data_IF_442234051617
#
_entry.id   IF_442234051617
#
_cell.length_a   1.000
_cell.length_b   1.000
_cell.length_c   1.000
_cell.angle_alpha   90.00
_cell.angle_beta   90.00
_cell.angle_gamma   90.00
#
_symmetry.space_group_name_H-M   'P 1'
#
loop_
_entity.id
_entity.type
_entity.pdbx_description
1 polymer ?
#
# COMPACT_ATOMS: atom_id res chain seq x y z
N UNK A 1 10.40 -4.37 -78.29
CA UNK A 1 9.50 -4.67 -76.81
C UNK A 1 10.22 -6.04 -76.28
N UNK A 2 11.34 -5.22 -75.10
CA UNK A 2 11.97 -6.40 -74.73
C UNK A 2 11.67 -6.19 -73.17
N UNK A 3 10.61 -7.56 -72.65
CA UNK A 3 10.37 -7.40 -71.14
C UNK A 3 12.02 -7.90 -70.35
N UNK A 4 12.49 -6.89 -69.44
CA UNK A 4 13.55 -6.91 -68.88
C UNK A 4 12.91 -8.39 -67.65
N UNK A 5 13.81 -9.21 -67.28
CA UNK A 5 13.60 -10.33 -66.53
C UNK A 5 14.43 -9.73 -64.83
N UNK A 6 14.07 -9.29 -64.02
CA UNK A 6 14.38 -7.89 -63.55
C UNK A 6 14.46 -9.65 -62.15
N UNK A 7 15.53 -10.01 -61.66
CA UNK A 7 16.22 -10.82 -60.99
C UNK A 7 15.75 -11.11 -59.72
N UNK A 8 15.29 -12.20 -59.55
CA UNK A 8 14.52 -12.23 -58.23
C UNK A 8 15.48 -12.80 -57.04
N UNK A 9 16.80 -12.62 -57.01
CA UNK A 9 17.99 -13.05 -56.31
C UNK A 9 17.53 -11.86 -55.25
N UNK A 10 17.55 -11.12 -55.11
CA UNK A 10 18.02 -9.90 -54.22
C UNK A 10 16.74 -9.34 -53.25
N UNK A 11 15.37 -9.64 -53.63
CA UNK A 11 13.92 -10.23 -53.21
C UNK A 11 14.46 -11.14 -52.17
N UNK A 12 14.87 -12.63 -52.26
CA UNK A 12 14.93 -13.71 -51.74
C UNK A 12 16.29 -13.12 -51.03
N UNK A 13 17.16 -12.92 -50.87
CA UNK A 13 18.40 -12.55 -50.42
C UNK A 13 17.73 -11.75 -48.98
N UNK A 14 16.94 -10.46 -49.09
CA UNK A 14 16.49 -9.88 -48.13
C UNK A 14 15.36 -10.83 -47.49
N UNK A 15 14.60 -11.13 -47.78
CA UNK A 15 13.71 -12.16 -47.15
C UNK A 15 14.38 -12.77 -46.18
N UNK A 16 15.84 -13.43 -46.32
CA UNK A 16 16.19 -14.66 -45.55
C UNK A 16 16.80 -13.70 -44.18
N UNK A 17 17.17 -12.32 -44.61
CA UNK A 17 17.79 -11.61 -43.53
C UNK A 17 16.78 -11.06 -42.62
N UNK A 18 15.69 -10.72 -42.89
CA UNK A 18 14.51 -10.06 -42.19
C UNK A 18 13.96 -12.14 -41.46
N UNK A 19 13.58 -12.95 -41.95
CA UNK A 19 13.74 -14.04 -41.19
C UNK A 19 14.83 -14.40 -39.91
N UNK A 20 15.93 -14.21 -40.24
CA UNK A 20 16.99 -14.74 -39.11
C UNK A 20 17.22 -13.45 -38.38
N UNK A 21 16.63 -12.28 -38.49
CA UNK A 21 15.97 -11.43 -37.33
C UNK A 21 15.02 -11.72 -36.78
N UNK A 22 13.85 -12.04 -37.65
CA UNK A 22 12.70 -12.17 -36.75
C UNK A 22 13.05 -13.59 -35.58
N UNK A 23 13.88 -14.39 -35.88
CA UNK A 23 14.22 -15.44 -35.65
C UNK A 23 15.03 -16.05 -34.17
N UNK A 24 15.81 -14.67 -34.60
CA UNK A 24 16.66 -14.36 -33.53
C UNK A 24 16.21 -13.69 -32.15
N UNK A 25 15.26 -13.09 -32.48
CA UNK A 25 14.18 -12.19 -31.64
C UNK A 25 13.45 -12.81 -30.79
N UNK A 26 12.67 -14.12 -31.41
CA UNK A 26 11.93 -14.97 -30.93
C UNK A 26 12.62 -16.08 -30.26
N UNK A 27 13.92 -16.57 -30.45
CA UNK A 27 14.47 -17.57 -29.82
C UNK A 27 15.33 -17.16 -28.90
N UNK A 28 15.10 -15.64 -28.91
CA UNK A 28 15.54 -14.86 -27.29
C UNK A 28 14.39 -14.88 -26.30
N UNK A 29 13.67 -14.76 -26.91
CA UNK A 29 12.09 -14.47 -25.85
C UNK A 29 12.36 -15.71 -25.45
N UNK A 30 12.01 -17.13 -25.97
CA UNK A 30 11.59 -18.75 -25.73
C UNK A 30 12.72 -19.23 -24.59
N UNK A 31 13.41 -18.97 -24.01
CA UNK A 31 15.01 -19.39 -24.35
C UNK A 31 16.04 -19.35 -22.40
N UNK A 32 14.78 -18.85 -21.66
CA UNK A 32 15.17 -19.00 -20.14
C UNK A 32 14.56 -19.73 -19.10
N UNK A 33 14.79 -21.01 -18.87
CA UNK A 33 14.14 -21.58 -17.85
C UNK A 33 14.52 -20.80 -16.57
N UNK A 34 13.89 -19.85 -15.94
CA UNK A 34 14.12 -18.92 -14.86
C UNK A 34 13.58 -19.67 -14.03
N UNK A 35 14.70 -20.20 -12.92
CA UNK A 35 14.48 -20.67 -11.58
C UNK A 35 14.01 -19.21 -11.08
N UNK A 36 12.72 -19.45 -10.33
CA UNK A 36 12.16 -18.67 -9.18
C UNK A 36 13.09 -18.50 -8.81
N UNK A 37 13.83 -17.11 -7.75
CA UNK A 37 14.45 -16.48 -7.53
C UNK A 37 13.98 -16.28 -5.62
N UNK A 38 13.80 -17.62 -5.05
CA UNK A 38 13.41 -17.56 -3.60
C UNK A 38 13.77 -16.28 -2.97
N UNK A 39 12.95 -15.57 -2.49
CA UNK A 39 13.58 -14.65 -1.37
C UNK A 39 14.15 -15.58 -0.10
N UNK A 40 15.19 -14.96 0.08
CA UNK A 40 16.22 -15.35 0.98
C UNK A 40 15.19 -14.40 2.90
N UNK A 41 15.01 -15.71 3.40
CA UNK A 41 14.34 -15.44 4.63
C UNK A 41 15.58 -14.63 5.64
N UNK A 42 15.36 -13.88 6.67
CA UNK A 42 15.93 -13.01 7.51
C UNK A 42 15.85 -14.14 9.15
N UNK A 43 16.68 -13.92 10.16
CA UNK A 43 16.34 -14.37 10.94
C UNK A 43 15.09 -14.11 11.68
N UNK A 44 14.98 -12.62 11.58
CA UNK A 44 13.49 -12.55 12.17
C UNK A 44 11.91 -13.43 11.12
N UNK A 45 12.16 -13.15 10.12
CA UNK A 45 10.97 -14.27 8.88
C UNK A 45 10.90 -15.26 9.43
N UNK A 46 12.25 -15.95 10.01
CA UNK A 46 12.13 -17.39 10.70
C UNK A 46 11.02 -17.15 12.20
N UNK A 47 11.77 -16.10 13.03
CA UNK A 47 11.07 -15.39 14.17
C UNK A 47 9.25 -15.74 14.32
N UNK A 48 9.19 -14.70 13.53
CA UNK A 48 7.59 -14.80 12.71
C UNK A 48 6.94 -16.16 12.35
N UNK A 49 7.69 -16.57 11.44
CA UNK A 49 7.36 -18.17 11.17
C UNK A 49 6.57 -19.05 11.96
N UNK A 50 7.46 -19.14 13.08
CA UNK A 50 7.28 -20.26 14.43
C UNK A 50 6.43 -19.62 15.51
N UNK A 51 6.01 -18.36 15.34
CA UNK A 51 5.25 -17.56 16.55
C UNK A 51 3.94 -18.05 15.60
N UNK A 52 3.32 -17.59 14.50
CA UNK A 52 2.42 -18.33 13.25
C UNK A 52 2.11 -19.55 13.26
N UNK A 53 3.20 -20.17 13.80
CA UNK A 53 2.86 -22.21 13.39
C UNK A 53 2.55 -22.28 14.92
N UNK A 54 3.35 -21.93 16.38
CA UNK A 54 2.49 -21.88 17.49
C UNK A 54 1.00 -21.36 17.46
N UNK A 55 0.41 -20.21 16.61
CA UNK A 55 -0.75 -19.50 16.50
C UNK A 55 -1.83 -20.86 15.97
N UNK A 56 -1.35 -21.02 14.30
CA UNK A 56 -2.13 -21.79 13.69
C UNK A 56 -2.01 -23.24 13.46
N UNK A 57 -1.19 -23.65 14.59
CA UNK A 57 -0.91 -25.32 14.20
C UNK A 57 -0.46 -25.17 12.83
N UNK A 58 -0.21 -24.66 12.21
CA UNK A 58 0.53 -25.25 10.67
C UNK A 58 1.89 -25.51 10.65
N UNK A 59 2.47 -25.73 9.87
CA UNK A 59 3.70 -26.17 9.57
C UNK A 59 4.51 -25.33 9.66
N UNK A 60 6.01 -24.97 9.89
CA UNK A 60 7.18 -23.71 9.75
C UNK A 60 7.67 -24.14 8.94
N UNK A 61 7.71 -24.87 7.86
CA UNK A 61 8.25 -24.79 6.59
C UNK A 61 7.42 -24.57 5.92
N UNK A 62 5.89 -24.99 5.74
CA UNK A 62 4.79 -24.28 4.73
C UNK A 62 4.45 -22.79 4.66
N UNK A 63 4.52 -22.11 5.96
CA UNK A 63 5.12 -20.45 6.70
C UNK A 63 6.05 -20.28 5.72
N UNK A 64 7.49 -20.44 6.14
CA UNK A 64 8.87 -20.39 5.48
C UNK A 64 8.39 -20.25 3.81
N UNK A 65 7.65 -21.11 3.11
CA UNK A 65 7.84 -21.36 1.97
C UNK A 65 6.94 -20.30 1.44
N UNK A 66 5.83 -20.08 1.76
CA UNK A 66 5.30 -18.83 1.59
C UNK A 66 5.80 -17.41 1.68
N UNK A 67 6.46 -17.46 2.80
CA UNK A 67 7.14 -16.31 3.10
C UNK A 67 8.51 -15.93 1.75
N UNK A 68 8.68 -16.96 1.73
CA UNK A 68 10.36 -17.31 0.91
C UNK A 68 9.44 -17.37 -1.13
N UNK A 69 7.70 -17.17 -1.10
CA UNK A 69 6.91 -17.01 -2.27
C UNK A 69 6.15 -15.66 -1.98
N UNK A 70 6.78 -14.91 -1.17
CA UNK A 70 6.79 -13.16 -0.90
C UNK A 70 5.74 -13.09 -0.28
N UNK A 71 4.37 -13.84 0.20
CA UNK A 71 3.88 -13.13 1.13
C UNK A 71 3.32 -12.74 2.44
N UNK A 72 2.88 -12.08 2.98
CA UNK A 72 3.27 -11.31 3.76
C UNK A 72 2.47 -11.82 5.14
N UNK A 73 3.11 -11.86 6.24
CA UNK A 73 2.94 -12.80 7.05
C UNK A 73 1.62 -12.53 7.99
N UNK A 74 0.39 -11.12 7.90
CA UNK A 74 -0.96 -10.93 7.54
C UNK A 74 -1.64 -12.11 7.21
N UNK A 75 -1.52 -12.18 6.19
CA UNK A 75 -1.90 -13.01 4.80
C UNK A 75 -1.69 -14.76 5.34
N UNK A 76 -0.57 -14.80 5.46
CA UNK A 76 0.21 -16.08 6.30
C UNK A 76 -0.88 -16.20 7.20
N UNK A 77 -0.83 -15.47 7.91
CA UNK A 77 -1.47 -15.91 9.38
C UNK A 77 -3.33 -16.12 9.04
N UNK A 78 -3.79 -15.43 8.26
CA UNK A 78 -5.24 -15.23 7.74
C UNK A 78 -5.67 -16.67 6.89
N UNK A 79 -4.91 -17.28 6.05
CA UNK A 79 -4.69 -18.50 5.36
C UNK A 79 -4.75 -19.29 6.37
N UNK A 80 -4.13 -19.38 7.27
CA UNK A 80 -4.18 -20.52 8.90
C UNK A 80 -5.12 -20.80 9.09
N UNK A 81 -5.97 -19.34 9.51
CA UNK A 81 -6.78 -19.40 9.87
C UNK A 81 -8.30 -19.58 9.41
N UNK A 82 -8.02 -19.86 8.21
CA UNK A 82 -9.28 -20.61 7.63
C UNK A 82 -9.90 -19.37 6.85
N UNK A 83 -9.19 -18.16 6.35
CA UNK A 83 -10.11 -16.83 6.25
C UNK A 83 -9.64 -17.63 4.51
N UNK A 84 -11.02 -17.33 4.03
CA UNK A 84 -11.40 -17.81 2.57
C UNK A 84 -10.95 -16.46 1.90
N UNK A 85 -10.56 -15.38 1.67
CA UNK A 85 -9.78 -14.54 0.87
C UNK A 85 -8.50 -14.51 0.79
N UNK A 86 -7.75 -15.14 2.29
CA UNK A 86 -6.41 -14.66 1.84
C UNK A 86 -6.26 -16.24 0.99
N UNK A 87 -6.88 -17.40 1.35
CA UNK A 87 -6.60 -18.73 0.49
C UNK A 87 -6.40 -18.49 -1.18
N UNK A 88 -7.49 -17.27 -1.09
CA UNK A 88 -7.72 -16.88 -2.64
C UNK A 88 -6.44 -16.02 -3.69
N UNK A 89 -6.16 -15.26 -2.57
CA UNK A 89 -4.43 -14.90 -2.61
C UNK A 89 -3.69 -15.65 -3.02
N UNK A 90 -3.53 -16.48 -2.00
CA UNK A 90 -2.32 -17.59 -2.29
C UNK A 90 -2.73 -18.27 -3.74
N UNK A 91 -3.65 -18.65 -3.98
CA UNK A 91 -3.92 -19.47 -5.30
C UNK A 91 -3.85 -18.52 -6.52
N UNK A 92 -4.24 -16.97 -6.31
CA UNK A 92 -3.65 -16.40 -7.31
C UNK A 92 -2.50 -15.79 -7.41
N UNK A 93 -1.20 -15.67 -6.57
CA UNK A 93 -0.04 -15.56 -6.65
C UNK A 93 0.57 -16.97 -7.31
N UNK A 94 0.11 -18.32 -7.35
CA UNK A 94 0.30 -19.20 -8.20
C UNK A 94 0.38 -19.02 -9.75
N UNK A 95 -0.64 -18.75 -9.85
CA UNK A 95 -1.92 -18.37 -11.44
C UNK A 95 -0.37 -17.19 -11.52
N UNK A 96 -0.46 -16.11 -11.20
CA UNK A 96 0.37 -15.41 -11.55
C UNK A 96 2.08 -15.70 -12.00
N UNK A 97 2.63 -16.09 -11.44
CA UNK A 97 3.74 -17.42 -11.25
C UNK A 97 3.36 -18.30 -12.43
N UNK A 98 2.47 -18.94 -12.77
CA UNK A 98 2.25 -19.64 -14.28
C UNK A 98 1.75 -18.90 -15.06
N UNK A 99 1.78 -17.39 -15.37
CA UNK A 99 1.66 -16.42 -16.18
C UNK A 99 3.21 -16.03 -16.45
N UNK A 100 3.86 -16.31 -15.98
CA UNK A 100 5.19 -15.82 -16.43
C UNK A 100 5.58 -14.58 -15.83
N UNK A 101 4.89 -14.01 -14.93
CA UNK A 101 5.17 -12.72 -14.12
C UNK A 101 6.35 -13.23 -12.72
N UNK A 102 7.41 -12.15 -12.64
CA UNK A 102 8.60 -12.30 -11.68
C UNK A 102 7.64 -11.80 -10.18
N UNK A 103 8.63 -13.16 -9.25
CA UNK A 103 7.91 -12.50 -7.94
C UNK A 103 8.42 -10.94 -7.55
N UNK A 104 9.15 -10.53 -7.88
CA UNK A 104 9.48 -9.26 -7.38
C UNK A 104 8.47 -8.54 -8.09
N UNK A 105 8.12 -8.25 -8.82
CA UNK A 105 7.31 -7.80 -9.99
C UNK A 105 5.43 -8.17 -8.85
N UNK A 106 5.44 -9.19 -9.02
CA UNK A 106 3.74 -9.59 -7.96
C UNK A 106 3.97 -9.08 -6.87
N UNK A 107 5.18 -8.86 -5.93
CA UNK A 107 4.97 -8.52 -4.50
C UNK A 107 5.13 -6.91 -4.94
N UNK A 108 5.50 -6.08 -5.88
CA UNK A 108 5.84 -4.57 -6.11
C UNK A 108 4.03 -4.27 -6.40
N UNK A 109 3.84 -4.71 -7.10
CA UNK A 109 2.11 -4.34 -7.69
C UNK A 109 0.95 -5.16 -6.47
N UNK A 110 0.98 -5.88 -5.75
CA UNK A 110 0.47 -6.03 -4.50
C UNK A 110 1.13 -5.09 -3.47
N UNK A 111 2.22 -4.40 -3.02
CA UNK A 111 2.22 -3.44 -1.98
C UNK A 111 1.52 -1.94 -2.57
N UNK A 112 1.88 -1.82 -3.95
CA UNK A 112 1.04 -0.65 -4.77
C UNK A 112 -0.23 -0.94 -4.37
N UNK A 113 -0.89 -1.81 -4.99
CA UNK A 113 -2.71 -1.72 -4.73
C UNK A 113 -3.05 -1.80 -3.42
N UNK A 114 -2.45 -2.61 -2.18
CA UNK A 114 -2.62 -2.49 -1.15
C UNK A 114 -2.24 -0.97 -0.29
N UNK A 115 -1.33 -0.39 -0.81
CA UNK A 115 -1.36 0.85 -0.76
C UNK A 115 -2.29 1.99 -0.40
N UNK A 116 -2.61 1.69 -1.78
CA UNK A 116 -4.01 2.18 -2.48
C UNK A 116 -5.01 2.66 -1.76
N UNK A 117 -5.49 0.81 -1.47
CA UNK A 117 -6.28 0.42 -0.85
C UNK A 117 -6.58 1.34 0.61
N UNK A 118 -5.91 0.71 1.19
CA UNK A 118 -5.53 1.13 2.70
C UNK A 118 -5.74 2.97 2.88
N UNK A 119 -5.04 3.63 1.83
CA UNK A 119 -5.00 5.17 1.72
C UNK A 119 -6.81 5.26 1.50
N UNK A 120 -7.46 5.19 0.96
CA UNK A 120 -9.24 5.31 0.44
C UNK A 120 -9.37 4.60 1.38
N UNK A 121 -8.95 3.55 2.50
CA UNK A 121 -9.97 3.21 3.43
C UNK A 121 -9.72 4.48 4.79
N UNK A 122 -8.64 4.51 4.69
CA UNK A 122 -8.12 5.52 6.08
C UNK A 122 -8.92 7.28 5.27
N UNK A 123 -8.90 7.38 3.96
CA UNK A 123 -9.92 8.52 4.29
C UNK A 123 -11.03 8.61 3.88
N UNK A 124 -11.89 7.44 3.86
CA UNK A 124 -13.31 7.28 3.66
C UNK A 124 -13.74 6.69 5.08
N UNK A 125 -12.80 6.46 5.66
CA UNK A 125 -13.03 6.03 7.58
C UNK A 125 -13.98 7.55 8.20
N UNK A 126 -14.79 7.55 8.43
CA UNK A 126 -15.49 8.31 9.68
C UNK A 126 -15.03 7.95 10.88
N UNK A 127 -13.88 9.03 11.11
CA UNK A 127 -13.24 9.12 12.45
C UNK A 127 -14.49 9.99 14.04
N UNK A 128 -15.66 9.63 13.48
CA UNK A 128 -16.42 10.06 14.81
C UNK A 128 -16.69 8.69 15.57
N UNK A 129 -15.97 7.98 15.45
CA UNK A 129 -16.13 6.86 16.42
C UNK A 129 -14.83 6.89 17.54
N UNK A 130 -14.52 8.24 17.97
CA UNK A 130 -13.77 8.53 18.86
C UNK A 130 -15.17 8.89 19.93
N UNK A 131 -15.90 8.19 20.73
CA UNK A 131 -16.36 7.82 21.48
C UNK A 131 -16.28 9.22 23.11
N UNK A 132 -16.38 10.08 22.96
CA UNK A 132 -16.69 11.30 23.69
C UNK A 132 -17.79 11.53 24.07
N UNK A 133 -19.22 11.16 24.58
CA UNK A 133 -20.40 11.61 24.67
C UNK A 133 -20.09 13.23 25.31
N UNK A 134 -20.74 14.33 24.53
CA UNK A 134 -21.08 15.42 25.34
C UNK A 134 -21.71 16.19 24.50
N UNK A 135 -22.95 16.85 25.19
CA UNK A 135 -23.95 17.36 23.99
C UNK A 135 -24.01 19.33 23.88
N UNK A 136 -23.14 19.89 22.79
CA UNK A 136 -23.87 21.02 22.21
C UNK A 136 -23.90 21.40 20.85
N UNK A 137 -24.84 22.05 20.58
CA UNK A 137 -24.91 22.23 19.02
C UNK A 137 -24.47 23.64 18.57
N UNK A 138 -23.01 23.95 18.95
CA UNK A 138 -22.38 24.91 18.08
C UNK A 138 -22.61 25.00 16.48
N UNK A 139 -22.82 25.61 16.42
CA UNK A 139 -23.13 25.79 14.54
C UNK A 139 -21.63 25.92 13.98
N UNK A 140 -21.64 25.18 13.37
CA UNK A 140 -20.07 24.93 12.52
C UNK A 140 -20.26 25.95 11.46
N UNK A 141 -19.73 26.84 11.35
CA UNK A 141 -20.24 28.06 10.01
C UNK A 141 -18.47 27.87 9.26
N UNK A 142 -17.84 26.86 9.52
CA UNK A 142 -16.51 26.53 8.55
C UNK A 142 -15.81 25.53 8.00
N UNK A 143 -17.02 23.97 8.38
CA UNK A 143 -16.60 23.26 7.49
C UNK A 143 -16.78 23.12 6.22
N UNK A 144 -16.51 24.03 5.07
CA UNK A 144 -16.04 22.92 4.02
C UNK A 144 -15.83 21.20 4.47
N UNK A 145 -16.97 20.82 4.66
CA UNK A 145 -16.93 19.13 3.97
C UNK A 145 -16.59 19.07 2.54
N UNK A 146 -15.42 18.78 2.86
CA UNK A 146 -14.56 18.24 1.52
C UNK A 146 -15.42 16.80 0.86
N UNK A 147 -15.59 17.16 -0.41
CA UNK A 147 -16.74 15.80 -0.45
C UNK A 147 -16.07 14.54 -0.62
N UNK A 148 -15.93 13.77 0.04
CA UNK A 148 -15.22 12.66 0.09
C UNK A 148 -16.05 11.24 -0.72
N UNK A 149 -17.02 11.47 -1.02
CA UNK A 149 -18.45 10.85 -1.74
C UNK A 149 -17.06 9.73 -3.21
N UNK A 150 -16.69 10.46 -3.57
CA UNK A 150 -16.54 10.07 -5.19
C UNK A 150 -15.09 9.00 -4.20
N UNK A 151 -14.39 9.55 -3.37
CA UNK A 151 -13.42 8.31 -2.84
C UNK A 151 -13.75 6.83 -1.95
N UNK A 152 -15.04 7.48 -1.65
CA UNK A 152 -15.76 6.05 -1.54
C UNK A 152 -16.63 4.75 -2.02
N UNK A 153 -17.22 5.68 -2.96
CA UNK A 153 -17.98 5.20 -4.08
C UNK A 153 -16.53 4.48 -5.10
N UNK A 154 -15.15 4.89 -5.57
CA UNK A 154 -14.54 4.20 -5.38
C UNK A 154 -13.67 3.07 -4.87
N UNK A 155 -13.44 3.12 -4.11
CA UNK A 155 -13.50 2.27 -2.88
C UNK A 155 -14.14 1.46 -3.06
N UNK A 156 -15.46 1.11 -2.93
CA UNK A 156 -16.64 -0.20 -3.14
C UNK A 156 -16.64 -0.48 -4.10
N UNK A 157 -16.01 0.04 -4.97
CA UNK A 157 -15.95 -0.85 -6.69
C UNK A 157 -14.73 -1.24 -6.69
N UNK A 158 -13.61 -1.18 -5.86
CA UNK A 158 -12.10 -1.77 -6.03
C UNK A 158 -12.27 -2.91 -5.50
N UNK A 159 -11.84 -3.72 -6.84
CA UNK A 159 -11.11 -5.43 -6.62
C UNK A 159 -9.93 -5.58 -6.87
N UNK A 160 -8.98 -5.84 -5.56
CA UNK A 160 -7.95 -6.14 -5.95
C UNK A 160 -7.29 -7.08 -6.40
N UNK A 161 -7.61 -8.25 -6.12
CA UNK A 161 -7.57 -9.50 -7.42
C UNK A 161 -7.22 -9.13 -8.70
N UNK A 162 -8.69 -8.69 -9.52
CA UNK A 162 -8.60 -7.74 -9.95
C UNK A 162 -7.66 -6.79 -10.90
N UNK A 163 -7.32 -5.97 -9.74
CA UNK A 163 -6.32 -4.64 -9.75
C UNK A 163 -5.19 -5.22 -10.22
N UNK A 164 -4.27 -6.27 -9.31
CA UNK A 164 -3.19 -6.64 -9.39
C UNK A 164 -3.11 -7.89 -10.56
N UNK A 165 -4.03 -8.58 -11.22
CA UNK A 165 -3.83 -9.06 -12.09
C UNK A 165 -4.05 -8.02 -13.40
N UNK A 166 -4.69 -7.23 -13.38
CA UNK A 166 -4.73 -5.91 -14.79
C UNK A 166 -3.39 -5.34 -15.11
N UNK A 167 -2.81 -4.96 -13.62
CA UNK A 167 -1.81 -3.95 -13.48
C UNK A 167 -0.81 -5.04 -14.12
N UNK A 168 -0.55 -6.27 -13.63
CA UNK A 168 0.60 -7.32 -14.10
C UNK A 168 0.76 -6.88 -15.81
N UNK A 169 -0.34 -7.34 -16.40
CA UNK A 169 -0.87 -7.60 -17.65
C UNK A 169 -0.81 -6.08 -18.77
N UNK A 170 -0.70 -4.87 -17.79
CA UNK A 170 -1.14 -3.63 -18.72
C UNK A 170 0.44 -2.38 -18.59
N UNK A 171 0.97 -2.69 -17.11
CA UNK A 171 2.21 -2.19 -17.09
C UNK A 171 3.19 -2.00 -18.33
N UNK A 172 2.99 -2.48 -19.32
CA UNK A 172 4.08 -2.23 -20.35
C UNK A 172 2.90 -1.46 -21.36
N UNK A 173 2.26 -1.25 -21.65
CA UNK A 173 0.98 -0.96 -22.32
C UNK A 173 0.88 0.79 -21.75
N UNK A 174 0.80 0.88 -20.25
CA UNK A 174 0.86 2.41 -19.61
C UNK A 174 1.81 2.82 -19.10
N UNK A 175 3.01 2.80 -19.68
CA UNK A 175 4.65 2.77 -19.61
C UNK A 175 5.18 2.03 -18.10
N UNK A 176 4.73 2.32 -17.01
CA UNK A 176 4.80 1.86 -15.46
C UNK A 176 3.28 1.28 -14.73
N UNK A 177 3.83 0.35 -13.71
CA UNK A 177 3.01 0.04 -12.78
C UNK A 177 1.63 1.07 -12.09
N UNK A 178 2.13 2.02 -11.51
CA UNK A 178 1.78 3.56 -11.34
C UNK A 178 0.39 3.73 -12.63
N UNK A 179 1.25 3.99 -13.53
CA UNK A 179 -0.28 4.53 -14.91
C UNK A 179 -1.00 3.30 -14.95
N UNK A 180 -0.57 1.79 -15.06
CA UNK A 180 -1.64 1.32 -15.14
C UNK A 180 -3.13 1.15 -13.66
N UNK A 181 -2.07 1.29 -12.80
CA UNK A 181 -2.81 1.78 -11.50
C UNK A 181 -3.90 3.00 -11.60
N UNK A 182 -3.33 3.71 -12.20
CA UNK A 182 -4.32 5.16 -12.43
C UNK A 182 -4.94 5.36 -13.73
N UNK A 183 -4.84 4.46 -13.97
CA UNK A 183 -5.95 4.14 -15.34
C UNK A 183 -7.15 2.89 -14.97
N UNK A 184 -6.72 1.78 -13.80
CA UNK A 184 -7.58 1.09 -13.88
C UNK A 184 -8.45 1.63 -12.29
N UNK A 185 -7.49 2.94 -11.59
CA UNK A 185 -8.85 3.89 -10.88
C UNK A 185 -9.63 4.87 -12.02
N UNK A 186 -9.07 4.60 -12.77
CA UNK A 186 -9.89 5.93 -13.79
C UNK A 186 -11.06 5.60 -14.60
N UNK A 187 -10.50 4.00 -14.79
CA UNK A 187 -11.85 2.81 -15.14
C UNK A 187 -12.76 2.58 -14.61
N UNK A 188 -12.63 2.63 -13.41
CA UNK A 188 -13.25 2.40 -12.34
C UNK A 188 -14.35 4.16 -11.78
N UNK A 189 -13.73 5.40 -12.05
CA UNK A 189 -14.43 5.90 -12.05
C UNK A 189 -15.52 6.53 -13.68
N UNK A 190 -14.82 5.99 -14.13
CA UNK A 190 -15.89 5.91 -16.26
C UNK A 190 -16.99 4.84 -15.50
N UNK A 191 -16.83 4.07 -14.73
CA UNK A 191 -17.44 2.55 -14.61
C UNK A 191 -17.11 2.41 -16.17
N UNK A 192 -16.08 1.50 -16.68
CA UNK A 192 -15.55 0.84 -17.54
C UNK A 192 -15.14 -0.15 -17.46
N UNK A 193 -15.34 -1.37 -17.85
CA UNK A 193 -14.12 -2.36 -17.10
C UNK A 193 -12.71 -2.81 -17.88
N UNK A 194 -12.12 -2.28 -17.28
CA UNK A 194 -10.55 -2.31 -18.02
C UNK A 194 -9.89 -3.23 -18.71
N UNK A 195 -11.08 -4.98 -18.33
CA UNK A 195 -10.70 -6.01 -19.28
C UNK A 195 -10.95 -6.01 -20.41
N UNK A 196 -11.75 -4.92 -20.44
CA UNK A 196 -12.07 -4.66 -22.05
C UNK A 196 -10.67 -4.56 -22.95
N UNK A 197 -9.94 -3.64 -23.05
CA UNK A 197 -8.92 -3.17 -23.09
C UNK A 197 -7.81 -4.68 -23.41
N UNK A 198 -7.76 -5.35 -22.90
CA UNK A 198 -7.37 -6.81 -23.18
C UNK A 198 -7.44 -7.56 -23.71
N UNK A 199 -8.84 -7.36 -24.18
CA UNK A 199 -9.88 -8.13 -25.23
C UNK A 199 -10.12 -7.28 -26.84
N UNK A 200 -10.44 -5.98 -26.68
CA UNK A 200 -10.57 -4.74 -27.55
C UNK A 200 -9.82 -3.59 -27.10
N UNK A 201 -9.00 -3.17 -28.07
CA UNK A 201 -8.76 -1.86 -27.27
C UNK A 201 -9.38 -0.60 -27.75
N UNK A 202 -9.48 -1.01 -28.81
CA UNK A 202 -9.89 -0.05 -29.79
C UNK A 202 -11.24 0.38 -28.85
N UNK A 203 -12.57 -0.27 -28.98
CA UNK A 203 -13.42 -0.20 -28.35
C UNK A 203 -13.62 0.18 -26.83
N UNK A 204 -12.69 -0.01 -25.81
CA UNK A 204 -12.22 0.32 -25.05
C UNK A 204 -12.01 1.90 -24.41
N UNK A 205 -10.95 2.44 -25.71
CA UNK A 205 -10.60 3.66 -26.06
C UNK A 205 -12.21 4.66 -26.58
N UNK A 206 -13.16 4.25 -27.60
CA UNK A 206 -14.09 4.76 -27.55
C UNK A 206 -14.72 4.96 -26.49
N UNK A 207 -15.15 3.80 -25.47
CA UNK A 207 -15.58 3.79 -24.42
C UNK A 207 -15.26 4.98 -23.34
N UNK A 208 -14.01 4.54 -23.24
CA UNK A 208 -13.47 5.93 -22.53
C UNK A 208 -13.69 7.37 -22.85
N UNK A 209 -13.90 7.28 -24.44
CA UNK A 209 -14.02 8.88 -24.71
C UNK A 209 -15.04 9.16 -24.77
N UNK A 210 -16.03 8.51 -24.76
CA UNK A 210 -17.71 8.85 -24.64
C UNK A 210 -17.89 9.20 -23.10
N UNK A 211 -17.68 8.29 -22.71
CA UNK A 211 -17.97 8.78 -20.83
C UNK A 211 -16.85 9.66 -20.31
N UNK A 212 -15.48 10.37 -20.38
CA UNK A 212 -15.13 11.11 -20.31
C UNK A 212 -15.47 12.79 -20.52
N UNK A 213 -16.43 12.33 -21.18
CA UNK A 213 -17.57 13.89 -21.68
C UNK A 213 -18.00 14.02 -20.43
N UNK A 214 -18.85 13.03 -19.35
CA UNK A 214 -20.06 13.26 -18.84
C UNK A 214 -18.96 13.53 -17.20
N UNK A 215 -17.73 13.54 -17.34
CA UNK A 215 -16.85 13.79 -16.64
C UNK A 215 -16.38 15.01 -16.44
N UNK A 216 -16.27 16.23 -17.52
CA UNK A 216 -15.68 17.76 -17.72
C UNK A 216 -16.55 17.98 -16.10
N UNK A 217 -15.10 18.89 -15.69
CA UNK A 217 -14.49 19.59 -14.33
C UNK A 217 -15.01 18.85 -13.06
N UNK A 218 -15.02 17.25 -13.14
CA UNK A 218 -14.64 16.67 -12.07
C UNK A 218 -13.22 16.72 -12.16
N UNK A 219 -12.33 16.25 -11.27
CA UNK A 219 -10.86 16.12 -10.78
C UNK A 219 -11.01 14.53 -11.26
N UNK A 220 -9.97 13.54 -11.65
CA UNK A 220 -9.46 12.55 -11.95
C UNK A 220 -8.85 11.96 -10.62
N UNK A 221 -9.78 11.04 -10.22
CA UNK A 221 -9.00 10.42 -9.09
C UNK A 221 -7.55 9.80 -8.54
N UNK A 222 -6.16 10.16 -8.57
CA UNK A 222 -5.37 9.59 -9.48
C UNK A 222 -4.57 8.90 -7.74
N UNK A 223 -3.37 7.96 -8.09
CA UNK A 223 -2.73 7.95 -6.50
C UNK A 223 -2.41 9.08 -6.13
N UNK A 224 -1.70 9.93 -6.85
CA UNK A 224 -0.95 11.25 -5.99
C UNK A 224 -2.36 11.86 -5.88
N UNK A 225 -3.39 12.01 -6.36
CA UNK A 225 -4.15 12.83 -5.66
C UNK A 225 -4.69 12.22 -3.95
N UNK A 226 -4.62 10.65 -4.45
CA UNK A 226 -5.11 9.88 -3.51
C UNK A 226 -4.22 10.00 -1.85
N UNK A 227 -2.85 10.27 -2.03
CA UNK A 227 -1.75 10.64 -1.27
C UNK A 227 -1.77 12.04 -0.62
N UNK A 228 -2.01 13.16 -1.41
CA UNK A 228 -2.30 14.30 -1.19
C UNK A 228 -3.60 14.50 -0.27
N UNK A 229 -4.47 13.82 -0.89
CA UNK A 229 -5.89 14.07 0.23
C UNK A 229 -5.57 13.22 1.48
N UNK A 230 -4.67 12.50 1.79
CA UNK A 230 -4.59 11.61 2.96
C UNK A 230 -3.51 12.64 3.93
N UNK A 231 -2.28 13.08 3.03
CA UNK A 231 -1.80 14.20 3.40
C UNK A 231 -2.21 15.76 4.11
N UNK A 232 -3.14 15.93 3.52
CA UNK A 232 -3.77 17.15 4.04
C UNK A 232 -4.87 16.76 5.17
N UNK A 233 -5.48 15.33 4.90
CA UNK A 233 -6.32 15.11 6.23
C UNK A 233 -5.50 15.01 7.62
N UNK A 234 -4.35 14.20 7.57
CA UNK A 234 -3.38 14.18 8.74
C UNK A 234 -2.81 15.39 9.16
N UNK A 235 -2.44 16.58 8.34
CA UNK A 235 -2.28 17.69 9.00
C UNK A 235 -3.55 18.38 9.74
N UNK A 236 -4.27 18.24 9.37
CA UNK A 236 -5.57 18.77 9.68
C UNK A 236 -5.92 18.24 11.00
N UNK A 237 -5.83 16.57 11.45
CA UNK A 237 -6.04 16.12 12.54
C UNK A 237 -5.16 16.54 13.33
N UNK A 238 -3.69 16.59 13.02
CA UNK A 238 -2.88 17.12 13.91
C UNK A 238 -2.63 18.64 14.52
N UNK A 239 -3.69 19.38 13.86
CA UNK A 239 -3.64 20.98 13.93
C UNK A 239 -5.17 21.01 14.88
N UNK A 240 -5.79 19.87 15.04
CA UNK A 240 -7.19 19.93 15.47
C UNK A 240 -6.59 19.16 17.23
N UNK A 241 -5.68 18.55 17.27
CA UNK A 241 -5.33 18.16 18.46
C UNK A 241 -4.18 18.49 19.42
N UNK A 242 -3.82 19.82 18.44
CA UNK A 242 -2.69 21.13 19.23
C UNK A 242 -3.84 22.27 19.95
N UNK A 243 -5.22 22.29 18.79
CA UNK A 243 -5.82 23.33 19.22
C UNK A 243 -6.45 23.40 20.38
N UNK A 244 -7.52 22.02 20.63
CA UNK A 244 -8.19 21.43 21.81
C UNK A 244 -7.30 21.11 23.11
N UNK A 245 -5.48 20.93 23.11
CA UNK A 245 -4.93 20.97 24.06
C UNK A 245 -4.47 22.54 24.39
N UNK A 246 -4.74 23.48 23.86
CA UNK A 246 -4.24 25.13 24.06
C UNK A 246 -5.47 25.56 24.47
N UNK A 247 -6.38 25.11 24.18
CA UNK A 247 -7.62 25.85 25.12
C UNK A 247 -8.10 25.41 26.47
N UNK A 248 -7.49 24.26 26.61
CA UNK A 248 -7.58 23.77 28.15
C UNK A 248 -7.07 24.19 29.14
N UNK A 249 -6.00 25.47 28.84
CA UNK A 249 -4.65 25.69 29.77
C UNK A 249 -5.42 26.93 29.99
N UNK A 250 -6.27 27.69 29.43
CA UNK A 250 -6.13 29.18 29.65
C UNK A 250 -7.98 29.40 30.37
N UNK A 251 -8.64 28.41 30.99
CA UNK A 251 -9.69 28.58 31.65
C UNK A 251 -9.59 29.09 33.18
N UNK A 252 -8.40 28.34 33.57
CA UNK A 252 -8.32 28.88 35.13
C UNK A 252 -7.10 30.46 35.60
N UNK A 253 -7.99 31.27 35.76
CA UNK A 253 -7.47 32.85 35.85
C UNK A 253 -8.29 33.47 35.46
N UNK A 254 -9.57 33.69 36.77
CA UNK A 254 -9.78 34.30 37.42
C UNK A 254 -11.02 33.94 37.95
N UNK A 255 -11.03 33.45 39.10
CA UNK A 255 -12.40 33.73 40.38
C UNK A 255 -11.46 33.22 41.69
N UNK A 256 -11.37 34.32 42.53
CA UNK A 256 -11.60 34.50 43.47
C UNK A 256 -12.71 34.69 44.10
N UNK A 257 -13.23 33.40 45.41
CA UNK A 257 -14.12 33.89 46.23
C UNK A 257 -13.91 32.53 47.27
N UNK A 258 -14.85 33.00 47.70
CA UNK A 258 -13.98 32.75 49.37
C UNK A 258 -14.77 30.99 49.94
N UNK A 259 -14.23 29.88 50.54
CA UNK A 259 -14.41 29.21 51.67
C UNK A 259 -15.67 28.84 51.61
N UNK A 260 -16.12 27.41 51.53
CA UNK A 260 -16.19 26.26 52.48
C UNK A 260 -15.85 24.99 52.43
N UNK A 261 -15.20 24.14 53.15
CA UNK A 261 -14.77 23.02 53.41
C UNK A 261 -16.29 21.99 53.96
N UNK A 262 -16.44 20.56 53.68
CA UNK A 262 -16.19 19.91 54.61
C UNK A 262 -15.43 18.49 53.53
N UNK A 263 -14.89 17.84 54.82
CA UNK A 263 -13.82 16.72 54.44
C UNK A 263 -14.68 15.80 53.77
N UNK A 264 -14.16 15.53 52.47
CA UNK A 264 -14.33 14.09 52.42
C UNK A 264 -12.58 13.46 51.96
N UNK A 265 -12.58 12.02 52.62
CA UNK A 265 -11.34 11.15 52.85
C UNK A 265 -10.38 11.46 51.36
N UNK A 266 -9.60 11.75 51.55
CA UNK A 266 -7.90 11.83 50.43
C UNK A 266 -8.23 10.14 50.19
N UNK A 267 -8.79 9.29 49.61
CA UNK A 267 -7.94 7.76 48.84
C UNK A 267 -6.94 8.21 48.12
N UNK A 268 -5.58 8.17 49.14
CA UNK A 268 -4.33 7.78 48.42
C UNK A 268 -4.17 7.27 47.20
N UNK A 269 -4.22 7.59 45.95
CA UNK A 269 -4.09 7.10 44.94
C UNK A 269 -2.51 6.90 44.92
N UNK A 270 -1.53 5.93 45.05
CA UNK A 270 0.16 5.57 44.75
C UNK A 270 0.14 6.19 43.64
N UNK A 271 1.13 7.79 44.05
CA UNK A 271 2.04 8.55 43.16
C UNK A 271 2.73 7.82 42.05
N UNK A 272 2.46 7.61 40.76
CA UNK A 272 3.28 6.80 40.20
C UNK A 272 5.00 7.46 40.32
N UNK A 273 5.71 6.91 40.56
CA UNK A 273 7.13 7.46 40.41
C UNK A 273 7.53 8.34 38.72
N UNK A 274 7.30 9.03 38.70
CA UNK A 274 8.03 9.54 37.52
C UNK A 274 9.53 9.32 37.34
N UNK A 275 9.78 7.60 36.03
CA UNK A 275 10.95 7.92 35.83
C UNK A 275 10.75 8.93 34.94
N UNK A 276 11.62 9.59 35.04
CA UNK A 276 11.84 10.37 33.56
C UNK A 276 12.85 9.68 32.44
N UNK A 277 12.34 9.72 31.05
CA UNK A 277 13.11 8.82 30.35
C UNK A 277 14.97 9.13 30.70
N UNK A 278 15.61 8.05 30.80
CA UNK A 278 16.98 8.26 31.16
C UNK A 278 17.29 8.66 29.37
N UNK A 279 18.32 10.10 29.60
CA UNK A 279 18.78 10.95 28.52
C UNK A 279 19.52 9.92 27.65
N UNK A 280 19.59 9.26 26.18
CA UNK A 280 20.68 8.45 25.66
C UNK A 280 22.15 8.37 25.64
N UNK A 281 22.27 10.20 26.30
CA UNK A 281 23.87 10.35 26.07
C UNK A 281 24.55 9.45 27.50
N UNK A 282 22.66 9.74 28.29
CA UNK A 282 23.98 8.93 30.06
C UNK A 282 24.10 7.29 29.55
N UNK A 283 23.64 6.50 28.69
CA UNK A 283 23.78 4.90 28.36
C UNK A 283 24.76 4.93 27.54
N UNK A 284 24.77 5.81 26.49
CA UNK A 284 26.38 5.76 25.42
C UNK A 284 27.58 6.07 26.39
N UNK A 285 27.58 6.73 27.35
CA UNK A 285 28.69 7.06 28.28
C UNK A 285 28.75 5.72 29.18
N UNK A 286 28.11 5.28 30.19
CA UNK A 286 28.22 4.09 30.68
C UNK A 286 28.44 3.16 30.03
N UNK A 287 28.09 2.77 28.39
CA UNK A 287 28.49 1.43 27.90
C UNK A 287 30.41 1.72 27.19
N UNK A 288 30.35 3.13 26.86
CA UNK A 288 32.11 3.94 26.39
C UNK A 288 32.86 3.41 27.83
N UNK A 289 32.36 4.09 28.95
CA UNK A 289 33.26 3.27 30.49
C UNK A 289 33.33 1.77 30.79
N UNK A 290 32.13 0.90 29.91
CA UNK A 290 32.79 -0.63 30.17
C UNK A 290 33.47 -0.99 29.00
N UNK A 291 33.33 -0.32 28.16
CA UNK A 291 34.64 -1.37 26.72
C UNK A 291 35.71 -0.79 27.13
N UNK A 292 36.33 -0.10 27.69
CA UNK A 292 37.75 0.95 27.73
C UNK A 292 38.29 -0.10 29.51
N UNK A 293 38.34 -0.98 29.17
CA UNK A 293 39.36 -1.57 30.90
C UNK A 293 41.16 -0.93 30.23
N UNK A 294 41.65 -0.05 30.79
CA UNK A 294 42.73 0.64 30.91
C UNK A 294 42.58 2.06 31.69
N UNK A 295 42.90 1.52 32.73
CA UNK A 295 42.91 2.76 33.61
C UNK A 295 43.65 1.75 35.01
N UNK A 296 44.27 0.57 34.85
CA UNK A 296 44.44 0.01 36.15
C UNK A 296 45.95 -0.17 35.61
N UNK A 297 46.91 0.83 35.57
CA UNK A 297 48.18 0.88 36.15
C UNK A 297 48.97 2.35 35.87
N UNK A 298 49.67 2.74 37.39
CA UNK A 298 50.72 3.96 36.99
C UNK A 298 50.29 4.55 38.77
N UNK A 299 50.82 4.44 39.60
CA UNK A 299 51.83 4.68 39.91
C UNK A 299 52.05 6.03 40.30
#
# INVERSE_FOLDING_TARGET
MAKEKRSILPKILALIIVFTMVFSAVAMSLGTKHSLTKRKLTEEDIKIAAEIANMTGADIEDIKKLREYGQDFNTILKTFKGDEQAESLLYANKNYLAMGFKQDEISEVKLLVNRAVYQLEELTSDLDNTIIPEPNPVVDIFNKEEDLTPFKELLSEFKIDSAIELILKLKQDFNNIEEALNEYLYSLQLNIDLKLYLKDKEKYQEQKSEKQLLFVGKERITLALIEEKLLIKLQEQNEKQFSNATEKENINSDKQTENNNPEVPLVTVPTPNSVKPLNPKDELNKEISTINPMNEKGR
#
